data_IF_046650712513
#
_entry.id   IF_046650712513
#
_cell.length_a   1.000
_cell.length_b   1.000
_cell.length_c   1.000
_cell.angle_alpha   90.00
_cell.angle_beta   90.00
_cell.angle_gamma   90.00
#
_symmetry.space_group_name_H-M   'P 1'
#
loop_
_entity.id
_entity.type
_entity.pdbx_description
1 polymer ?
#
# COMPACT_ATOMS: atom_id res chain seq x y z
N UNK A 1 23.82 -6.33 -7.26
CA UNK A 1 22.23 -6.49 -5.91
C UNK A 1 21.29 -5.85 -6.55
N UNK A 2 20.01 -6.41 -7.19
CA UNK A 2 19.10 -6.17 -7.86
C UNK A 2 17.77 -5.69 -6.62
N UNK A 3 17.33 -4.22 -7.16
CA UNK A 3 16.01 -3.39 -6.61
C UNK A 3 14.93 -4.38 -7.26
N UNK A 4 14.43 -5.15 -6.16
CA UNK A 4 13.23 -5.58 -6.59
C UNK A 4 11.80 -4.81 -6.62
N UNK A 5 11.39 -4.34 -7.89
CA UNK A 5 10.14 -3.57 -7.66
C UNK A 5 9.02 -4.25 -8.16
N UNK A 6 7.90 -4.09 -7.05
CA UNK A 6 7.29 -5.15 -6.59
C UNK A 6 5.69 -4.14 -7.05
N UNK A 7 5.11 -4.74 -8.03
CA UNK A 7 3.85 -4.39 -8.50
C UNK A 7 2.18 -4.94 -8.44
N UNK A 8 1.36 -3.78 -7.65
CA UNK A 8 0.31 -4.16 -7.21
C UNK A 8 -1.15 -3.33 -8.65
N UNK A 9 -1.70 -3.92 -9.30
CA UNK A 9 -2.72 -3.41 -10.09
C UNK A 9 -4.03 -3.46 -9.24
N UNK A 10 -4.56 -2.09 -8.94
CA UNK A 10 -6.31 -2.31 -8.57
C UNK A 10 -7.07 -1.71 -10.05
N UNK A 11 -8.39 -1.96 -9.87
CA UNK A 11 -8.90 -2.35 -11.22
C UNK A 11 -9.89 -0.80 -10.73
N UNK A 12 -10.05 -0.02 -11.77
CA UNK A 12 -10.68 1.02 -11.55
C UNK A 12 -12.37 1.30 -10.92
N UNK A 13 -13.04 0.22 -10.07
CA UNK A 13 -14.27 0.13 -9.19
C UNK A 13 -13.34 0.20 -7.92
N UNK A 14 -13.00 -0.33 -7.57
CA UNK A 14 -11.60 -0.15 -6.20
C UNK A 14 -11.12 0.60 -5.64
N UNK A 15 -10.25 1.45 -6.94
CA UNK A 15 -9.65 2.56 -6.73
C UNK A 15 -10.38 3.89 -5.69
N UNK A 16 -11.40 4.45 -5.92
CA UNK A 16 -12.08 5.00 -5.51
C UNK A 16 -11.94 4.65 -3.24
N UNK A 17 -12.02 3.75 -3.42
CA UNK A 17 -12.33 2.66 -1.72
C UNK A 17 -10.87 3.05 -1.69
N UNK A 18 -10.12 2.65 -2.30
CA UNK A 18 -8.38 2.51 -1.85
C UNK A 18 -7.94 4.34 -1.28
N UNK A 19 -8.54 5.25 -2.56
CA UNK A 19 -8.16 6.44 -2.39
C UNK A 19 -8.65 6.89 -0.65
N UNK A 20 -9.98 6.48 -0.61
CA UNK A 20 -10.14 7.14 0.78
C UNK A 20 -10.27 6.63 2.27
N UNK A 21 -9.66 5.21 2.06
CA UNK A 21 -8.82 4.19 2.68
C UNK A 21 -7.65 5.20 3.12
N UNK A 22 -6.72 5.14 1.71
CA UNK A 22 -5.65 6.28 2.10
C UNK A 22 -5.39 7.01 3.12
N UNK A 23 -6.58 8.23 2.63
CA UNK A 23 -6.97 9.67 3.00
C UNK A 23 -7.12 9.82 4.94
N UNK A 24 -7.71 8.40 4.81
CA UNK A 24 -8.39 8.15 6.47
C UNK A 24 -6.76 7.84 7.33
N UNK A 25 -6.12 7.29 6.68
CA UNK A 25 -5.05 6.57 7.58
C UNK A 25 -3.71 7.55 7.55
N UNK A 26 -3.92 8.68 6.44
CA UNK A 26 -2.83 9.91 6.30
C UNK A 26 -3.56 10.49 7.49
N UNK A 27 -4.90 10.97 7.99
CA UNK A 27 -5.11 11.96 9.12
C UNK A 27 -4.62 11.14 10.25
N UNK A 28 -4.64 9.89 10.49
CA UNK A 28 -4.30 9.10 12.02
C UNK A 28 -2.90 9.31 12.02
N UNK A 29 -1.98 8.86 11.29
CA UNK A 29 -0.72 9.08 11.93
C UNK A 29 0.31 9.89 10.61
N UNK A 30 1.87 9.88 11.13
CA UNK A 30 2.31 10.42 10.21
C UNK A 30 3.09 9.76 8.88
N UNK A 31 3.09 8.60 9.41
CA UNK A 31 3.84 7.25 8.82
C UNK A 31 2.87 6.57 8.33
N UNK A 32 2.90 5.46 7.26
CA UNK A 32 2.00 4.38 7.17
C UNK A 32 2.84 3.53 6.60
N UNK A 33 2.88 2.34 7.41
CA UNK A 33 3.78 1.08 6.82
C UNK A 33 2.99 0.12 6.48
N UNK A 34 3.37 -0.27 5.37
CA UNK A 34 3.10 -1.06 3.88
C UNK A 34 3.63 -3.06 4.22
N UNK A 35 2.21 -3.82 4.63
CA UNK A 35 3.12 -5.23 4.79
C UNK A 35 2.27 -6.34 4.58
N UNK A 36 3.01 -6.94 3.88
CA UNK A 36 2.51 -8.19 2.86
C UNK A 36 2.03 -9.27 4.02
N UNK A 37 0.74 -10.13 3.98
CA UNK A 37 0.38 -10.69 4.59
C UNK A 37 0.42 -12.27 4.22
N UNK A 38 1.97 -13.08 4.23
CA UNK A 38 2.13 -14.65 3.47
C UNK A 38 1.38 -15.08 3.76
N UNK A 39 0.13 -15.23 4.56
CA UNK A 39 -0.40 -16.47 5.12
C UNK A 39 -2.26 -16.60 4.60
N UNK A 40 -2.56 -14.78 4.03
CA UNK A 40 -3.57 -14.74 3.32
C UNK A 40 -3.66 -14.10 2.17
N UNK A 41 -2.25 -13.82 1.28
CA UNK A 41 -2.23 -13.34 0.12
C UNK A 41 -3.06 -11.54 0.32
N UNK A 42 -2.70 -10.73 1.56
CA UNK A 42 -3.10 -9.79 1.36
C UNK A 42 -2.29 -8.23 2.07
N UNK A 43 -2.75 -6.86 1.60
CA UNK A 43 -1.86 -6.03 2.02
C UNK A 43 -2.50 -5.45 3.15
N UNK A 44 -1.79 -5.09 4.26
CA UNK A 44 -2.22 -4.41 4.89
C UNK A 44 -1.18 -3.01 5.12
N UNK A 45 -1.95 -1.84 5.64
CA UNK A 45 -1.77 -0.91 5.81
C UNK A 45 -1.74 -0.60 7.27
N UNK A 46 -0.96 -0.23 7.65
CA UNK A 46 -0.75 0.10 9.28
C UNK A 46 -0.30 2.02 9.38
N UNK A 47 -0.87 2.12 10.66
CA UNK A 47 -0.50 4.12 11.35
C UNK A 47 -0.63 3.85 12.51
N UNK A 48 0.35 4.68 13.01
CA UNK A 48 -0.01 4.51 13.89
C UNK A 48 0.39 6.25 14.55
N UNK A 49 -0.33 6.99 15.85
CA UNK A 49 0.09 8.51 15.79
C UNK A 49 1.45 8.58 16.38
N UNK A 50 1.68 10.17 16.78
CA UNK A 50 3.09 10.20 16.83
C UNK A 50 3.39 9.60 18.38
N UNK A 51 2.12 9.70 19.45
CA UNK A 51 2.65 9.50 20.45
C UNK A 51 2.22 7.96 20.67
N UNK A 52 2.22 7.08 20.00
CA UNK A 52 1.85 5.78 19.42
C UNK A 52 0.94 5.32 20.46
N UNK A 53 -0.19 5.97 21.09
CA UNK A 53 -1.63 6.15 21.50
C UNK A 53 -2.61 5.41 20.82
N UNK A 54 -2.87 5.33 19.63
CA UNK A 54 -3.36 5.15 18.52
C UNK A 54 -2.90 4.49 17.27
N UNK A 55 -3.66 2.95 16.99
CA UNK A 55 -2.99 2.18 16.03
C UNK A 55 -4.04 2.32 14.81
N UNK A 56 -4.41 1.85 13.97
CA UNK A 56 -5.22 1.56 12.86
C UNK A 56 -3.87 0.63 11.61
N UNK A 57 -5.22 0.08 11.43
CA UNK A 57 -4.65 -1.22 10.21
C UNK A 57 -5.95 -1.78 9.49
N UNK A 58 -5.53 -1.46 8.26
CA UNK A 58 -6.67 -1.88 7.04
C UNK A 58 -6.37 -2.91 6.20
N UNK A 59 -6.63 -4.00 6.00
CA UNK A 59 -6.00 -5.04 4.82
C UNK A 59 -7.10 -5.22 3.75
N UNK A 60 -6.32 -4.81 2.58
CA UNK A 60 -6.66 -5.40 0.91
C UNK A 60 -6.41 -6.84 0.95
N UNK A 61 -7.38 -7.64 0.66
CA UNK A 61 -7.54 -9.15 0.30
C UNK A 61 -7.30 -9.03 -1.18
N UNK A 62 -6.35 -10.46 -1.26
CA UNK A 62 -6.07 -10.32 -3.05
C UNK A 62 -7.09 -9.92 -4.09
N UNK A 63 -8.09 -9.99 -3.52
CA UNK A 63 -9.12 -10.06 -4.26
C UNK A 63 -9.50 -8.67 -4.82
N UNK A 64 -9.01 -7.73 -4.04
CA UNK A 64 -9.40 -6.40 -4.09
C UNK A 64 -8.61 -6.02 -5.63
N UNK A 65 -7.65 -6.66 -5.74
CA UNK A 65 -6.60 -6.33 -6.90
C UNK A 65 -6.54 -7.20 -7.93
N UNK A 66 -6.51 -6.28 -8.87
CA UNK A 66 -6.45 -7.17 -10.29
C UNK A 66 -5.25 -8.05 -10.83
N UNK A 67 -4.42 -7.73 -10.24
CA UNK A 67 -3.05 -8.35 -10.65
C UNK A 67 -2.36 -8.28 -9.48
N UNK A 68 -2.25 -9.18 -8.38
CA UNK A 68 -1.14 -9.55 -7.59
C UNK A 68 0.41 -10.18 -7.94
N UNK A 69 1.54 -9.73 -7.24
CA UNK A 69 2.50 -10.30 -7.31
C UNK A 69 2.83 -11.73 -6.80
N UNK A 70 2.99 -12.51 -7.83
CA UNK A 70 2.84 -14.12 -7.01
C UNK A 70 4.07 -14.95 -6.43
N UNK A 71 5.12 -14.41 -7.31
CA UNK A 71 6.66 -14.71 -7.38
C UNK A 71 7.40 -13.97 -5.97
N UNK A 72 7.38 -12.70 -5.76
CA UNK A 72 8.15 -11.98 -4.69
C UNK A 72 7.71 -11.73 -2.84
N UNK A 73 5.97 -12.04 -3.31
CA UNK A 73 5.18 -12.33 -2.00
C UNK A 73 5.18 -13.19 -1.28
N UNK A 74 5.45 -14.45 -1.60
CA UNK A 74 5.28 -15.82 -1.16
C UNK A 74 6.81 -15.86 -0.03
N UNK A 75 7.85 -15.34 -0.40
CA UNK A 75 8.98 -15.77 -0.10
C UNK A 75 9.36 -14.68 0.94
N UNK A 76 9.26 -13.36 1.16
CA UNK A 76 9.40 -12.28 1.85
C UNK A 76 8.59 -11.09 2.13
N UNK A 77 8.48 -11.20 3.65
CA UNK A 77 7.52 -10.06 4.04
C UNK A 77 8.00 -8.67 3.46
N UNK A 78 7.26 -8.17 2.63
CA UNK A 78 7.45 -6.60 2.38
C UNK A 78 7.12 -5.83 3.23
N UNK A 79 8.18 -4.75 4.09
CA UNK A 79 7.91 -3.43 4.50
C UNK A 79 8.51 -2.96 3.87
N UNK A 80 7.38 -1.63 3.88
CA UNK A 80 7.78 -0.13 3.38
C UNK A 80 7.02 0.94 4.01
N UNK A 81 7.96 2.02 4.86
CA UNK A 81 7.51 3.29 5.43
C UNK A 81 7.04 4.14 4.71
N UNK A 82 6.17 4.64 4.44
CA UNK A 82 6.03 6.29 3.65
C UNK A 82 5.51 7.37 4.43
N UNK A 83 5.43 8.61 4.24
CA UNK A 83 5.64 9.59 4.52
C UNK A 83 3.93 9.90 4.60
N UNK A 84 3.18 10.26 5.24
CA UNK A 84 1.69 10.27 4.83
C UNK A 84 1.43 11.68 5.25
N UNK A 85 2.66 12.08 4.47
CA UNK A 85 2.62 13.95 4.12
C UNK A 85 2.70 13.64 2.46
N UNK A 86 2.81 12.46 1.85
CA UNK A 86 3.57 12.55 0.92
C UNK A 86 1.90 12.63 -0.32
N UNK A 87 1.73 13.23 -1.26
CA UNK A 87 0.60 13.19 -1.67
C UNK A 87 0.24 12.19 -3.05
N UNK A 88 -0.19 10.68 -2.24
CA UNK A 88 -0.53 9.89 -3.14
C UNK A 88 -0.99 10.38 -4.08
N UNK A 89 -2.09 11.54 -4.60
CA UNK A 89 -2.52 11.89 -5.32
C UNK A 89 -2.23 12.84 -6.30
N UNK A 90 -0.48 12.73 -6.29
CA UNK A 90 -0.03 14.04 -7.18
C UNK A 90 1.09 13.45 -8.25
N UNK A 91 0.68 12.08 -8.70
CA UNK A 91 1.76 11.98 -9.82
C UNK A 91 0.30 11.81 -10.84
N UNK A 92 0.31 12.73 -11.89
CA UNK A 92 -0.44 13.04 -12.75
C UNK A 92 -0.85 11.69 -13.88
N UNK A 93 -1.28 10.63 -13.11
CA UNK A 93 -1.54 9.59 -13.74
C UNK A 93 -3.20 8.90 -13.56
N UNK A 94 -3.83 9.35 -12.25
CA UNK A 94 -4.66 8.79 -11.46
C UNK A 94 -6.41 9.86 -12.60
N UNK A 95 -5.93 10.20 -13.89
CA UNK A 95 -7.15 10.54 -15.07
C UNK A 95 -6.92 8.96 -15.95
N UNK A 96 -8.12 8.78 -15.78
CA UNK A 96 -8.66 7.03 -16.72
C UNK A 96 -7.84 5.70 -16.71
N UNK A 97 -9.07 4.83 -16.49
CA UNK A 97 -9.04 4.05 -16.22
C UNK A 97 -8.24 2.58 -15.94
N UNK A 98 -7.26 2.51 -15.25
CA UNK A 98 -5.89 1.43 -14.41
C UNK A 98 -5.45 2.57 -14.15
N UNK A 99 -5.49 1.92 -12.38
CA UNK A 99 -4.42 2.07 -10.80
C UNK A 99 -3.20 1.55 -11.22
N UNK A 100 -1.78 1.36 -11.01
CA UNK A 100 -1.35 0.83 -10.72
C UNK A 100 -0.51 1.80 -9.77
N UNK A 101 -0.12 0.81 -8.52
CA UNK A 101 0.48 1.72 -7.10
C UNK A 101 2.17 0.57 -7.34
N UNK A 102 3.33 1.40 -7.18
CA UNK A 102 4.68 0.75 -7.36
C UNK A 102 5.19 0.87 -5.86
N UNK A 103 5.46 -0.22 -5.42
CA UNK A 103 6.50 -0.23 -3.69
C UNK A 103 8.10 -0.50 -4.57
N UNK A 104 8.49 0.38 -4.27
CA UNK A 104 10.06 0.69 -3.96
C UNK A 104 10.44 0.55 -3.09
N UNK A 105 11.29 -1.16 -2.72
CA UNK A 105 12.24 -1.42 -1.69
C UNK A 105 13.37 -0.46 -1.76
N UNK A 106 13.08 0.21 -0.42
CA UNK A 106 14.34 0.75 0.08
C UNK A 106 14.91 0.49 0.08
N UNK A 107 16.09 -0.79 0.35
CA UNK A 107 16.84 -1.16 1.69
C UNK A 107 17.77 0.06 2.13
N UNK A 108 17.71 -0.10 3.65
CA UNK A 108 18.97 0.50 4.37
C UNK A 108 20.28 -0.24 4.65
#
# INVERSE_FOLDING_TARGET
MTEKKVVFVIPPEHIRHFGKVLQVLTKLGEEIYIESIAKTNGLSFRTANQARSSYSCITFNRDFFQQWPQDDLQKEKIKCRISAKYPFYHRKGFRTGIGSFQLLRGTK
#
